data_IF_748482599062
#
_entry.id   IF_748482599062
#
_cell.length_a   1.000
_cell.length_b   1.000
_cell.length_c   1.000
_cell.angle_alpha   90.00
_cell.angle_beta   90.00
_cell.angle_gamma   90.00
#
_symmetry.space_group_name_H-M   'P 1'
#
loop_
_entity.id
_entity.type
_entity.pdbx_description
1 polymer ?
#
# COMPACT_ATOMS: atom_id res chain seq x y z
N UNK A 1 -8.11 5.30 4.51
CA UNK A 1 -7.96 4.27 3.42
C UNK A 1 -10.01 3.88 3.71
N UNK A 2 -10.58 3.21 2.47
CA UNK A 2 -11.04 3.39 2.06
C UNK A 2 -12.01 4.57 1.90
N UNK A 3 -13.65 4.08 1.27
CA UNK A 3 -14.16 5.00 1.14
C UNK A 3 -15.32 5.92 2.20
N UNK A 4 -14.86 5.89 3.63
CA UNK A 4 -14.69 6.90 4.07
C UNK A 4 -13.55 7.67 4.24
N UNK A 5 -12.63 7.77 3.70
CA UNK A 5 -11.05 8.69 4.13
C UNK A 5 -11.45 9.79 4.45
N UNK A 6 -10.37 10.20 5.69
CA UNK A 6 -10.37 11.67 5.83
C UNK A 6 -9.45 12.67 5.04
N UNK A 7 -9.52 13.84 5.13
CA UNK A 7 -9.02 14.62 4.26
C UNK A 7 -7.58 14.88 4.94
N UNK A 8 -6.54 15.13 4.24
CA UNK A 8 -5.22 15.43 4.63
C UNK A 8 -4.87 16.71 3.99
N UNK A 9 -4.90 17.63 5.12
CA UNK A 9 -4.29 19.33 4.41
C UNK A 9 -2.59 19.42 4.29
N UNK A 10 -2.06 19.67 3.23
CA UNK A 10 -0.86 19.33 2.89
C UNK A 10 -0.52 21.37 2.41
N UNK A 11 0.44 21.62 3.51
CA UNK A 11 1.49 23.32 3.30
C UNK A 11 1.96 23.19 1.62
N UNK A 12 1.82 24.35 1.36
CA UNK A 12 2.58 24.69 -0.20
C UNK A 12 3.53 25.55 -0.35
N UNK A 13 4.48 25.51 -0.54
CA UNK A 13 5.35 26.68 -0.30
C UNK A 13 4.65 28.14 -0.86
N UNK A 14 4.04 28.01 -1.77
CA UNK A 14 3.15 29.08 -2.88
C UNK A 14 1.83 28.67 -3.21
N UNK A 15 1.09 29.60 -2.19
CA UNK A 15 -0.30 29.47 -2.64
C UNK A 15 -1.00 28.95 -1.44
N UNK A 16 -2.35 28.48 -2.17
CA UNK A 16 -3.49 28.23 -0.62
C UNK A 16 -2.99 26.79 -1.02
N UNK A 17 -3.45 25.75 0.83
CA UNK A 17 -3.15 24.50 1.41
C UNK A 17 -3.77 23.50 0.24
N UNK A 18 -3.36 22.09 0.00
CA UNK A 18 -3.62 21.80 -1.17
C UNK A 18 -4.30 20.73 0.22
N UNK A 19 -6.11 20.51 -0.05
CA UNK A 19 -7.19 19.06 0.67
C UNK A 19 -6.69 18.31 -0.16
N UNK A 20 -6.38 17.07 -0.15
CA UNK A 20 -6.52 15.55 -0.36
C UNK A 20 -6.81 14.87 0.57
N UNK A 21 -7.58 13.31 -0.37
CA UNK A 21 -8.22 12.16 0.14
C UNK A 21 -6.69 11.30 -0.97
N UNK A 22 -6.05 11.79 -1.60
CA UNK A 22 -5.15 10.81 -1.84
C UNK A 22 -3.95 10.28 -1.40
N UNK A 23 -3.56 9.03 -0.88
CA UNK A 23 -2.72 8.41 -0.69
C UNK A 23 -1.43 8.58 -1.00
N UNK A 24 -1.24 8.54 -1.99
CA UNK A 24 -0.17 8.96 -3.00
C UNK A 24 0.50 10.45 -3.20
N UNK A 25 -0.13 11.08 -3.17
CA UNK A 25 -0.02 12.69 -3.42
C UNK A 25 0.71 12.97 -1.83
N UNK A 26 -0.26 12.03 -0.58
CA UNK A 26 0.33 12.57 0.73
C UNK A 26 1.82 12.08 1.29
N UNK A 27 1.61 10.52 0.70
CA UNK A 27 2.88 9.98 0.57
C UNK A 27 3.90 11.01 0.26
N UNK A 28 4.14 11.52 -1.00
CA UNK A 28 4.85 12.27 -1.70
C UNK A 28 5.63 13.48 -0.99
N UNK A 29 4.98 14.21 -0.11
CA UNK A 29 4.62 15.19 0.85
C UNK A 29 5.71 15.21 2.00
N UNK A 30 5.78 13.96 2.59
CA UNK A 30 5.96 13.62 4.00
C UNK A 30 7.64 13.41 3.74
N UNK A 31 8.08 14.78 4.50
CA UNK A 31 9.31 15.08 4.32
C UNK A 31 10.14 14.81 5.57
N UNK A 32 11.41 14.05 6.78
CA UNK A 32 11.66 13.85 7.89
C UNK A 32 12.72 14.88 7.77
N UNK A 33 12.91 15.65 8.94
CA UNK A 33 14.58 16.65 9.11
C UNK A 33 15.80 15.45 9.22
N UNK A 34 15.70 14.30 10.58
CA UNK A 34 16.17 13.21 10.69
C UNK A 34 16.34 13.00 9.37
N UNK A 35 17.46 12.34 9.18
CA UNK A 35 18.06 11.20 8.26
C UNK A 35 17.32 10.15 8.20
N UNK A 36 17.99 9.34 9.51
CA UNK A 36 17.64 8.21 9.57
C UNK A 36 16.20 8.00 9.73
N UNK A 37 15.46 8.83 10.03
CA UNK A 37 14.08 8.58 9.38
C UNK A 37 13.39 8.85 8.05
N UNK A 38 14.43 10.06 7.48
CA UNK A 38 13.82 10.33 6.28
C UNK A 38 13.94 9.15 5.43
N UNK A 39 15.36 8.26 5.62
CA UNK A 39 15.60 7.20 4.80
C UNK A 39 14.38 5.80 4.77
N UNK A 40 14.34 5.72 6.18
CA UNK A 40 13.17 4.97 6.25
C UNK A 40 11.76 5.11 5.37
N UNK A 41 11.55 6.26 6.01
CA UNK A 41 10.50 6.85 5.03
C UNK A 41 10.11 6.90 3.26
N UNK A 42 11.53 7.25 3.07
CA UNK A 42 11.59 7.10 1.75
C UNK A 42 11.41 5.42 1.01
N UNK A 43 12.11 4.42 1.84
CA UNK A 43 12.03 3.12 1.52
C UNK A 43 10.45 2.61 1.17
N UNK A 44 9.41 3.52 2.37
CA UNK A 44 8.13 2.97 1.93
C UNK A 44 7.64 3.51 1.10
N UNK A 45 7.84 5.07 0.88
CA UNK A 45 7.28 5.60 -0.84
C UNK A 45 7.96 4.67 -1.40
N UNK A 46 9.16 4.23 -1.90
CA UNK A 46 9.35 3.81 -2.85
C UNK A 46 8.99 2.01 -3.41
N UNK A 47 8.12 1.61 -1.99
CA UNK A 47 7.27 0.35 -1.92
C UNK A 47 6.44 0.85 -2.73
N UNK A 48 5.14 2.07 -2.34
CA UNK A 48 4.23 2.68 -2.52
C UNK A 48 3.81 3.14 -4.12
N UNK A 49 5.11 3.23 -4.79
CA UNK A 49 5.08 4.05 -5.83
C UNK A 49 5.86 2.85 -6.73
N UNK A 50 6.06 1.35 -6.56
CA UNK A 50 6.41 0.44 -6.89
C UNK A 50 5.02 -0.37 -6.92
N UNK A 51 4.24 -0.46 -6.38
CA UNK A 51 2.84 -0.72 -6.45
C UNK A 51 1.93 -0.28 -7.22
N UNK A 52 2.25 1.02 -7.07
CA UNK A 52 1.60 1.99 -8.33
C UNK A 52 1.40 1.65 -9.87
N UNK A 53 3.19 1.61 -10.03
CA UNK A 53 3.21 1.26 -11.30
C UNK A 53 2.76 -0.28 -11.61
N UNK A 54 3.03 -0.56 -11.00
CA UNK A 54 2.61 -2.90 -11.45
C UNK A 54 1.01 -2.33 -11.74
N UNK A 55 0.08 -2.14 -10.72
CA UNK A 55 -0.94 -2.40 -10.49
C UNK A 55 -2.16 -1.17 -10.49
N UNK A 56 -1.59 -0.04 -10.55
CA UNK A 56 -2.03 1.12 -10.38
C UNK A 56 -3.41 1.69 -9.46
N UNK A 57 -3.15 0.57 -8.56
CA UNK A 57 -4.05 0.77 -7.33
C UNK A 57 -3.17 0.07 -6.15
N UNK A 58 -3.93 0.32 -5.27
CA UNK A 58 -3.17 -0.65 -3.85
C UNK A 58 -2.29 -0.02 -3.14
N UNK A 59 -1.79 0.88 -3.49
CA UNK A 59 -0.57 1.43 -3.10
C UNK A 59 -1.15 2.11 -1.23
N UNK A 60 -1.97 2.26 -0.64
CA UNK A 60 -2.70 2.13 0.55
C UNK A 60 -2.38 1.16 1.31
N UNK A 61 -3.04 -0.20 0.76
CA UNK A 61 -2.73 -1.88 1.14
C UNK A 61 -1.37 -1.75 1.60
N UNK A 62 -0.60 -1.63 0.67
CA UNK A 62 0.89 -1.75 0.56
C UNK A 62 1.87 -1.09 1.62
N UNK A 63 1.79 -0.10 1.76
CA UNK A 63 1.90 0.62 2.64
C UNK A 63 1.66 0.22 4.41
N UNK A 64 0.46 -0.12 4.62
CA UNK A 64 0.18 -1.01 6.00
C UNK A 64 0.34 -1.73 5.95
N UNK A 65 0.52 -3.21 5.24
CA UNK A 65 1.44 -4.27 5.30
C UNK A 65 2.55 -4.05 5.70
N UNK A 66 3.60 -3.01 4.57
CA UNK A 66 4.49 -2.86 5.31
C UNK A 66 4.63 -2.51 6.31
N UNK A 67 4.27 -1.97 7.19
CA UNK A 67 4.33 -1.09 8.40
C UNK A 67 4.41 -2.61 9.19
N UNK A 68 2.90 -3.30 8.75
CA UNK A 68 2.57 -3.91 10.03
C UNK A 68 3.63 -5.74 10.24
N UNK A 69 4.35 -5.75 8.97
CA UNK A 69 5.31 -6.66 8.67
C UNK A 69 6.56 -6.39 9.57
N UNK A 70 7.10 -5.04 9.01
CA UNK A 70 8.46 -4.62 9.79
C UNK A 70 8.00 -4.26 11.44
N UNK A 71 7.04 -3.60 11.63
CA UNK A 71 6.26 -3.83 13.23
C UNK A 71 6.69 -5.02 14.11
N UNK A 72 5.93 -6.15 13.28
CA UNK A 72 6.34 -7.81 14.10
C UNK A 72 7.46 -8.31 13.97
N UNK A 73 8.31 -7.90 12.80
CA UNK A 73 9.28 -8.28 12.47
C UNK A 73 10.66 -8.02 13.58
N UNK A 74 10.29 -6.68 13.78
CA UNK A 74 10.81 -5.97 14.62
C UNK A 74 11.00 -6.29 15.99
N UNK A 75 9.58 -6.68 16.66
CA UNK A 75 9.26 -7.34 18.02
C UNK A 75 9.94 -8.53 17.99
N UNK A 76 9.87 -9.94 17.06
CA UNK A 76 10.66 -10.98 16.81
C UNK A 76 12.11 -11.12 16.52
N UNK A 77 12.73 -10.01 16.17
CA UNK A 77 14.25 -9.79 16.43
C UNK A 77 14.54 -9.34 17.54
N UNK A 78 13.58 -8.29 18.58
CA UNK A 78 14.05 -8.07 19.78
C UNK A 78 14.05 -9.24 20.71
N UNK A 79 12.94 -10.75 19.95
CA UNK A 79 13.37 -11.43 21.07
C UNK A 79 14.15 -12.52 20.16
N UNK A 80 15.29 -12.18 19.97
CA UNK A 80 16.39 -12.75 19.66
C UNK A 80 15.77 -13.94 18.18
N UNK A 81 15.55 -13.69 17.73
CA UNK A 81 15.10 -14.58 16.05
C UNK A 81 16.01 -14.10 15.21
N UNK A 82 16.38 -15.14 14.63
CA UNK A 82 17.35 -15.02 13.06
C UNK A 82 16.59 -14.01 11.99
N UNK A 83 17.39 -13.40 11.65
CA UNK A 83 16.59 -12.00 10.60
C UNK A 83 16.69 -12.76 9.36
N UNK A 84 17.59 -14.23 9.21
CA UNK A 84 17.96 -15.09 7.97
C UNK A 84 16.17 -15.67 7.64
N UNK A 85 16.42 -16.34 8.77
CA UNK A 85 14.77 -17.32 9.15
C UNK A 85 13.54 -16.95 9.02
N UNK A 86 13.70 -15.28 9.74
CA UNK A 86 12.44 -14.51 9.34
C UNK A 86 12.26 -14.24 8.11
N UNK A 87 13.05 -13.62 7.16
CA UNK A 87 13.07 -13.01 6.07
C UNK A 87 12.47 -14.74 5.03
N UNK A 88 13.15 -15.90 5.38
CA UNK A 88 12.95 -16.98 4.34
C UNK A 88 11.55 -17.03 4.87
N UNK A 89 10.87 -17.56 6.05
CA UNK A 89 9.57 -17.73 6.90
C UNK A 89 8.38 -16.33 6.07
N UNK A 90 8.53 -15.25 5.47
CA UNK A 90 8.21 -14.54 5.33
C UNK A 90 7.49 -14.67 3.93
N UNK A 91 8.83 -14.89 2.99
CA UNK A 91 8.81 -15.23 2.24
C UNK A 91 7.85 -16.82 1.58
N UNK A 92 8.51 -17.29 2.42
CA UNK A 92 7.18 -18.92 2.55
C UNK A 92 5.86 -18.39 2.49
N UNK A 93 5.44 -17.71 3.62
CA UNK A 93 4.01 -17.34 3.25
C UNK A 93 3.38 -16.40 3.06
N UNK A 94 4.00 -15.99 2.04
CA UNK A 94 4.13 -14.67 0.96
C UNK A 94 3.95 -15.52 -0.50
N UNK A 95 4.42 -16.44 -0.76
CA UNK A 95 4.21 -17.55 -2.05
C UNK A 95 3.01 -18.41 -1.83
N UNK A 96 2.80 -18.86 -0.41
CA UNK A 96 1.73 -19.54 0.08
C UNK A 96 0.11 -18.74 -0.18
N UNK A 97 0.21 -17.35 0.52
CA UNK A 97 -1.19 -16.62 0.27
C UNK A 97 -1.32 -16.07 -1.37
N UNK A 98 -0.16 -15.62 -2.01
CA UNK A 98 -0.10 -15.45 -3.76
C UNK A 98 -1.39 -17.08 -4.60
N UNK A 99 -0.11 -17.74 -3.71
CA UNK A 99 -0.75 -19.29 -4.62
C UNK A 99 -2.68 -19.24 -4.44
N UNK A 100 -2.92 -19.65 -3.05
CA UNK A 100 -4.28 -19.32 -2.68
C UNK A 100 -5.23 -17.70 -3.16
N UNK A 101 -4.35 -16.61 -3.35
CA UNK A 101 -5.10 -15.80 -3.87
C UNK A 101 -5.31 -16.01 -5.55
N UNK A 102 -4.27 -16.62 -6.13
CA UNK A 102 -4.76 -16.82 -7.50
C UNK A 102 -5.60 -18.13 -7.73
N UNK A 103 -5.51 -18.89 -6.79
CA UNK A 103 -6.79 -20.35 -6.51
C UNK A 103 -8.52 -19.72 -6.62
N UNK A 104 -8.28 -18.64 -5.83
CA UNK A 104 -9.55 -18.18 -6.16
C UNK A 104 -10.29 -16.69 -7.19
N UNK A 105 -9.31 -16.53 -7.59
CA UNK A 105 -9.59 -15.65 -8.73
C UNK A 105 -10.11 -16.10 -9.83
N UNK A 106 -11.42 -15.21 -9.85
CA UNK A 106 -12.58 -15.50 -10.97
C UNK A 106 -11.94 -14.67 -12.09
N UNK A 107 -11.55 -15.91 -13.37
CA UNK A 107 -11.09 -15.40 -14.59
C UNK A 107 -12.55 -14.86 -15.40
N UNK A 108 -12.29 -13.31 -15.53
CA UNK A 108 -13.53 -12.90 -16.70
C UNK A 108 -12.99 -13.26 -18.15
N UNK A 109 -14.07 -13.60 -18.49
CA UNK A 109 -13.98 -13.97 -20.22
C UNK A 109 -14.70 -13.27 -21.12
N UNK A 110 -16.12 -13.14 -21.01
CA UNK A 110 -16.91 -13.05 -21.71
C UNK A 110 -17.86 -11.24 -21.82
N UNK A 111 -17.97 -10.99 -23.18
CA UNK A 111 -18.09 -9.55 -22.99
C UNK A 111 -19.34 -8.68 -22.08
N UNK A 112 -19.87 -9.68 -21.47
CA UNK A 112 -20.83 -9.20 -20.58
C UNK A 112 -20.23 -9.50 -19.00
N UNK A 113 -19.27 -10.29 -18.66
CA UNK A 113 -18.98 -10.25 -17.53
C UNK A 113 -17.86 -8.97 -17.56
N UNK A 114 -17.01 -8.21 -18.73
CA UNK A 114 -16.29 -7.15 -18.72
C UNK A 114 -17.10 -5.99 -18.36
N UNK A 115 -18.56 -6.10 -19.55
CA UNK A 115 -19.40 -5.10 -19.10
C UNK A 115 -19.61 -5.08 -17.39
N UNK A 116 -20.75 -5.82 -16.96
CA UNK A 116 -20.75 -6.04 -15.56
C UNK A 116 -19.55 -5.69 -14.47
N UNK A 117 -18.41 -5.67 -14.93
CA UNK A 117 -17.05 -5.09 -13.87
C UNK A 117 -16.71 -3.81 -14.19
N UNK A 118 -16.87 -3.41 -15.10
CA UNK A 118 -16.95 -1.90 -15.69
C UNK A 118 -18.24 -1.21 -14.92
N UNK A 119 -19.22 -2.08 -15.02
CA UNK A 119 -20.65 -0.75 -14.58
C UNK A 119 -20.72 -0.88 -12.98
N UNK A 120 -20.06 -1.93 -12.13
CA UNK A 120 -19.63 -2.02 -10.52
C UNK A 120 -18.98 -1.09 -10.51
N UNK A 121 -20.18 -0.12 -9.74
CA UNK A 121 -19.96 1.14 -9.93
C UNK A 121 -19.12 1.49 -8.29
N UNK A 122 -18.03 1.87 -8.48
CA UNK A 122 -17.69 3.04 -7.75
C UNK A 122 -17.88 4.10 -7.55
N UNK A 123 -18.31 5.08 -6.85
CA UNK A 123 -19.21 6.37 -6.25
C UNK A 123 -20.40 6.68 -6.88
N UNK A 124 -21.45 6.53 -6.46
CA UNK A 124 -22.81 7.22 -6.50
C UNK A 124 -23.37 8.24 -7.50
N UNK A 125 -24.05 7.62 -8.68
CA UNK A 125 -24.97 8.67 -9.49
C UNK A 125 -26.14 8.55 -8.44
N UNK A 126 -26.41 9.68 -7.30
CA UNK A 126 -27.46 10.60 -7.10
C UNK A 126 -26.84 12.01 -7.77
#
# INVERSE_FOLDING_TARGET
>A
MGPKGRNVIIEKSNGNPKITKDGVTVAKSITFKDKAKNVGAELVKQVAKATNKAAGDGTSCATVLTHAILMEGCKSLAAGANVMDLRSGINMAVDAVITELKSRAVMISTPDEITQVIYLPGEDLI
#
